data_IF_851216910227
#
_entry.id   IF_851216910227
#
_cell.length_a   1.000
_cell.length_b   1.000
_cell.length_c   1.000
_cell.angle_alpha   90.00
_cell.angle_beta   90.00
_cell.angle_gamma   90.00
#
_symmetry.space_group_name_H-M   'P 1'
#
loop_
_entity.id
_entity.type
_entity.pdbx_description
1 polymer ?
#
# COMPACT_ATOMS: atom_id res chain seq x y z
N UNK A 1 13.87 0.18 6.60
CA UNK A 1 13.18 1.06 6.50
C UNK A 1 11.51 1.56 6.16
N UNK A 2 11.37 -0.12 4.93
CA UNK A 2 9.76 0.25 4.63
C UNK A 2 8.41 0.17 5.64
N UNK A 3 8.89 -0.10 6.78
CA UNK A 3 7.94 -0.21 8.13
C UNK A 3 7.59 1.10 8.65
N UNK A 4 8.38 1.89 9.11
CA UNK A 4 8.60 3.06 9.66
C UNK A 4 7.84 3.91 8.28
N UNK A 5 8.40 4.19 7.78
CA UNK A 5 7.99 4.98 6.10
C UNK A 5 6.64 4.95 5.65
N UNK A 6 6.16 3.70 6.01
CA UNK A 6 4.55 3.40 5.55
C UNK A 6 3.69 4.06 6.68
N UNK A 7 3.98 3.55 8.01
CA UNK A 7 3.73 4.25 9.16
C UNK A 7 3.51 5.77 9.36
N UNK A 8 4.47 6.48 8.78
CA UNK A 8 4.93 7.72 9.00
C UNK A 8 4.28 8.41 8.12
N UNK A 9 3.92 7.88 6.85
CA UNK A 9 3.21 8.69 5.31
C UNK A 9 1.89 8.39 5.99
N UNK A 10 1.39 7.13 6.25
CA UNK A 10 0.15 7.42 6.90
C UNK A 10 -0.43 8.24 7.47
N UNK A 11 0.18 8.34 8.73
CA UNK A 11 0.56 9.45 9.90
C UNK A 11 0.19 11.13 9.13
N UNK A 12 1.25 11.40 8.14
CA UNK A 12 1.52 12.59 7.87
C UNK A 12 0.03 13.21 6.99
N UNK A 13 -0.33 12.15 6.07
CA UNK A 13 -2.10 11.62 4.93
C UNK A 13 -2.64 12.33 6.75
N UNK A 14 -3.18 11.93 7.47
CA UNK A 14 -4.10 12.78 8.09
C UNK A 14 -4.39 13.81 8.76
N UNK A 15 -3.23 14.34 8.60
CA UNK A 15 -2.73 16.08 9.01
C UNK A 15 -2.94 17.11 7.57
N UNK A 16 -2.16 16.20 7.06
CA UNK A 16 -2.08 16.74 5.93
C UNK A 16 -3.22 16.82 4.64
N UNK A 17 -3.97 15.76 4.57
CA UNK A 17 -4.65 15.10 3.15
C UNK A 17 -3.81 15.03 2.21
N UNK A 18 -2.97 15.25 2.11
CA UNK A 18 -1.99 15.24 0.72
C UNK A 18 -1.66 13.66 0.30
N UNK A 19 -2.41 13.42 -1.10
CA UNK A 19 -1.99 12.01 -1.72
C UNK A 19 -0.48 11.59 -1.91
N UNK A 20 0.17 12.51 -1.74
CA UNK A 20 1.46 12.67 -1.80
C UNK A 20 2.21 11.18 -0.61
N UNK A 21 1.64 11.78 0.37
CA UNK A 21 1.66 10.61 1.28
C UNK A 21 1.14 9.34 1.63
N UNK A 22 -0.05 9.19 1.36
CA UNK A 22 -0.67 8.01 1.12
C UNK A 22 0.14 7.44 -0.29
N UNK A 23 0.24 7.93 -1.28
CA UNK A 23 0.77 7.28 -2.25
C UNK A 23 2.25 6.89 -2.07
N UNK A 24 3.36 7.32 -1.07
CA UNK A 24 3.92 7.18 -0.43
C UNK A 24 4.25 6.12 0.31
N UNK A 25 2.93 5.72 1.09
CA UNK A 25 2.91 4.62 1.96
C UNK A 25 2.68 3.50 1.02
N UNK A 26 1.19 3.63 0.24
CA UNK A 26 1.41 2.32 -0.59
C UNK A 26 2.55 1.90 -1.58
N UNK A 27 3.45 2.66 -1.74
CA UNK A 27 5.05 2.60 -2.82
C UNK A 27 5.40 1.77 -1.71
N UNK A 28 6.02 2.20 -0.30
CA UNK A 28 6.23 1.29 0.32
C UNK A 28 5.67 -0.14 1.21
N UNK A 29 4.63 -0.32 0.96
CA UNK A 29 3.66 -1.66 1.17
C UNK A 29 3.88 -2.35 0.23
N UNK A 30 3.54 -1.75 -1.16
CA UNK A 30 3.74 -2.81 -2.15
C UNK A 30 4.97 -3.02 -3.17
N UNK A 31 5.89 -2.38 -2.50
CA UNK A 31 7.26 -2.85 -3.37
C UNK A 31 8.44 -2.32 -2.00
N UNK A 32 9.00 -1.83 -1.60
CA UNK A 32 9.86 -1.90 -0.95
C UNK A 32 9.89 -2.69 0.37
N UNK A 33 8.43 -3.10 0.79
CA UNK A 33 8.32 -4.15 1.90
C UNK A 33 8.65 -5.94 1.51
N UNK A 34 7.83 -5.90 0.32
CA UNK A 34 8.17 -6.96 0.30
C UNK A 34 9.34 -7.31 -0.84
N UNK A 35 9.82 -6.92 -1.35
CA UNK A 35 11.23 -6.33 -1.85
C UNK A 35 12.50 -7.02 -1.34
N UNK A 36 12.17 -6.44 0.25
CA UNK A 36 13.02 -7.16 1.23
C UNK A 36 13.11 -8.32 2.05
N UNK A 37 11.96 -8.91 1.35
CA UNK A 37 11.58 -9.99 2.13
C UNK A 37 11.34 -11.31 1.45
N UNK A 38 11.75 -12.86 1.59
CA UNK A 38 11.57 -13.65 1.36
C UNK A 38 10.30 -14.15 1.30
N UNK A 39 9.73 -15.15 -0.13
CA UNK A 39 8.25 -15.37 -0.11
C UNK A 39 7.61 -15.99 1.10
N UNK A 40 8.41 -16.59 1.99
CA UNK A 40 7.47 -17.63 2.58
C UNK A 40 8.11 -16.55 4.12
N UNK A 41 8.49 -14.96 3.87
CA UNK A 41 8.50 -14.47 5.40
C UNK A 41 9.68 -14.80 6.41
N UNK A 42 10.41 -16.08 6.30
CA UNK A 42 11.60 -15.77 7.46
C UNK A 42 12.47 -15.71 7.60
N UNK A 43 12.72 -14.88 6.18
CA UNK A 43 13.87 -14.02 5.30
C UNK A 43 13.77 -12.73 5.31
N UNK A 44 14.81 -11.94 5.42
CA UNK A 44 14.94 -10.47 5.13
C UNK A 44 16.27 -10.05 4.65
N UNK A 45 16.63 -9.08 3.80
CA UNK A 45 17.75 -8.12 4.16
C UNK A 45 17.41 -7.19 5.19
N UNK A 46 18.67 -6.72 5.48
CA UNK A 46 19.13 -5.30 6.30
C UNK A 46 19.10 -4.49 5.52
N UNK A 47 19.79 -4.38 4.38
CA UNK A 47 20.39 -3.17 3.42
C UNK A 47 20.04 -3.87 2.12
N UNK A 48 18.09 -3.52 1.73
CA UNK A 48 17.84 -3.75 0.51
C UNK A 48 17.82 -2.61 -0.63
N UNK A 49 18.26 -2.80 -1.84
CA UNK A 49 18.81 -1.84 -3.04
C UNK A 49 17.68 -1.87 -3.78
N UNK A 50 17.48 -1.38 -4.72
CA UNK A 50 16.66 -1.03 -6.08
C UNK A 50 17.51 -0.88 -7.16
N UNK A 51 17.54 -2.06 -8.06
CA UNK A 51 18.67 -2.47 -9.24
C UNK A 51 19.38 -3.26 -8.09
N UNK A 52 19.20 -4.24 -7.34
CA UNK A 52 19.88 -5.64 -6.34
C UNK A 52 20.06 -6.52 -7.37
N UNK A 53 21.55 -6.79 -8.72
CA UNK A 53 21.33 -7.82 -9.65
C UNK A 53 21.99 -9.02 -8.35
N UNK A 54 22.38 -8.83 -7.21
CA UNK A 54 23.04 -10.15 -6.39
C UNK A 54 22.55 -9.43 -4.71
N UNK A 55 22.26 -10.78 -4.25
CA UNK A 55 21.85 -10.74 -2.89
C UNK A 55 22.95 -11.70 -2.08
N UNK A 56 24.42 -11.11 -1.49
CA UNK A 56 25.31 -12.39 -1.23
C UNK A 56 26.05 -11.82 0.06
N UNK A 57 27.04 -12.25 0.41
CA UNK A 57 27.77 -11.53 1.68
C UNK A 57 29.09 -11.30 0.72
N UNK A 58 29.15 -9.94 1.35
CA UNK A 58 30.13 -8.77 0.35
C UNK A 58 31.50 -9.41 0.97
N UNK A 59 32.46 -8.88 -0.04
CA UNK A 59 33.68 -9.04 0.02
C UNK A 59 34.45 -7.82 0.37
N UNK A 60 33.97 -7.08 0.37
CA UNK A 60 34.19 -5.52 0.70
C UNK A 60 32.94 -4.80 0.98
N UNK A 61 32.89 -4.20 1.95
CA UNK A 61 31.72 -3.61 2.63
C UNK A 61 31.74 -2.04 2.40
N UNK A 62 30.59 -1.42 1.29
CA UNK A 62 30.65 -0.18 0.46
C UNK A 62 29.55 0.60 2.18
N UNK A 63 29.10 -0.24 3.26
CA UNK A 63 28.17 0.65 3.93
C UNK A 63 28.84 0.79 5.55
N UNK A 64 28.88 1.79 6.04
CA UNK A 64 29.60 2.13 7.13
C UNK A 64 29.07 1.51 8.27
N UNK A 65 28.46 1.18 8.78
CA UNK A 65 27.35 0.67 10.03
C UNK A 65 26.46 -0.80 9.76
N UNK A 66 27.41 -1.76 9.36
CA UNK A 66 26.19 -2.96 8.96
C UNK A 66 26.94 -3.79 8.23
N UNK A 67 27.16 -5.15 8.84
CA UNK A 67 28.31 -6.23 8.69
C UNK A 67 28.10 -7.03 6.97
N UNK A 68 29.11 -7.71 6.37
CA UNK A 68 29.67 -8.02 4.98
C UNK A 68 27.68 -8.91 4.88
N UNK A 69 27.23 -9.63 5.66
CA UNK A 69 26.52 -10.09 6.25
C UNK A 69 24.93 -9.57 5.56
N UNK A 70 24.96 -8.44 5.96
CA UNK A 70 23.64 -7.49 5.82
C UNK A 70 22.90 -7.64 3.64
N UNK A 71 23.59 -7.80 3.09
CA UNK A 71 23.27 -7.70 1.74
C UNK A 71 22.31 -9.31 1.63
N UNK A 72 22.64 -9.96 2.36
CA UNK A 72 22.23 -11.59 2.02
C UNK A 72 20.34 -11.61 2.64
N UNK A 73 19.74 -12.30 2.26
CA UNK A 73 18.27 -13.04 3.10
C UNK A 73 18.55 -13.86 4.10
N UNK A 74 18.31 -13.48 5.35
CA UNK A 74 18.39 -14.33 6.55
C UNK A 74 17.15 -13.83 7.63
N UNK A 75 17.27 -14.13 8.47
CA UNK A 75 16.40 -14.40 10.19
C UNK A 75 17.19 -13.29 10.84
N UNK A 76 18.31 -12.98 11.00
CA UNK A 76 18.86 -11.93 11.47
C UNK A 76 20.35 -11.57 10.42
N UNK A 77 19.99 -10.97 9.86
CA UNK A 77 21.68 -10.53 8.70
C UNK A 77 22.38 -9.90 9.32
N UNK A 78 22.09 -9.01 10.33
CA UNK A 78 22.70 -8.22 10.66
C UNK A 78 22.18 -7.37 12.27
N UNK A 79 21.55 -6.46 12.42
CA UNK A 79 20.83 -6.25 13.86
C UNK A 79 19.18 -7.18 13.98
N UNK A 80 18.79 -7.08 15.12
CA UNK A 80 17.43 -7.83 15.14
C UNK A 80 16.25 -7.24 14.77
N UNK A 81 16.64 -5.90 14.57
CA UNK A 81 15.38 -4.75 14.54
C UNK A 81 14.42 -5.09 13.85
N UNK A 82 14.85 -5.59 12.31
CA UNK A 82 14.27 -5.45 11.12
C UNK A 82 13.53 -6.89 11.76
N UNK A 83 14.06 -8.06 12.31
CA UNK A 83 13.64 -9.45 12.41
C UNK A 83 11.97 -8.73 13.17
N UNK A 84 12.26 -8.07 14.84
CA UNK A 84 11.00 -7.64 15.24
C UNK A 84 10.00 -6.72 14.64
N UNK A 85 10.22 -5.83 13.55
CA UNK A 85 9.97 -4.86 12.91
C UNK A 85 8.46 -5.12 12.11
N UNK A 86 9.71 -6.04 10.75
CA UNK A 86 8.27 -6.13 9.51
C UNK A 86 7.48 -6.65 9.55
N UNK A 87 7.21 -7.89 10.43
CA UNK A 87 5.82 -8.62 11.09
C UNK A 87 4.53 -7.59 11.11
N UNK A 88 4.82 -6.32 11.79
CA UNK A 88 4.45 -5.07 12.20
C UNK A 88 3.46 -4.34 10.90
N UNK A 89 4.17 -4.38 9.99
CA UNK A 89 4.08 -3.38 8.95
C UNK A 89 2.76 -3.60 8.58
N UNK A 90 2.12 -4.72 7.92
CA UNK A 90 0.65 -5.06 7.51
C UNK A 90 -0.30 -4.72 8.45
N UNK A 91 -0.17 -4.78 9.60
CA UNK A 91 -1.14 -4.81 10.55
C UNK A 91 -1.19 -3.49 10.54
N UNK A 92 -0.15 -2.90 10.74
CA UNK A 92 -0.23 -1.36 11.32
C UNK A 92 -0.63 -0.40 9.57
N UNK A 93 -0.55 -0.83 8.43
CA UNK A 93 -1.19 0.02 7.21
C UNK A 93 -2.33 -0.72 7.60
N UNK A 94 -3.11 -1.72 7.67
CA UNK A 94 -4.72 -2.03 7.54
C UNK A 94 -5.27 -1.36 8.61
N UNK A 95 -4.68 -1.03 9.79
CA UNK A 95 -4.82 0.16 10.96
C UNK A 95 -5.29 1.31 10.47
N UNK A 96 -3.97 1.67 9.29
CA UNK A 96 -4.51 3.07 9.16
C UNK A 96 -4.87 2.92 7.90
N UNK A 97 -5.56 2.49 7.17
CA UNK A 97 -6.65 2.31 6.00
C UNK A 97 -7.83 3.52 6.02
N UNK A 98 -8.32 3.01 7.05
CA UNK A 98 -9.54 4.39 6.93
C UNK A 98 -9.21 5.76 8.26
N UNK A 99 -9.96 6.95 8.09
CA UNK A 99 -9.62 7.85 8.85
C UNK A 99 -11.02 8.56 9.18
N UNK A 100 -11.61 8.97 10.08
CA UNK A 100 -12.58 10.44 10.05
C UNK A 100 -12.87 11.08 9.19
N UNK A 101 -13.54 12.08 8.88
CA UNK A 101 -13.08 13.48 8.23
C UNK A 101 -14.36 14.17 8.65
N UNK A 102 -13.82 15.12 9.45
CA UNK A 102 -14.55 15.60 10.79
C UNK A 102 -15.69 14.52 11.17
N UNK A 103 -16.94 15.34 11.59
CA UNK A 103 -18.14 14.52 11.98
C UNK A 103 -19.22 13.31 11.49
N UNK A 104 -19.19 13.78 9.89
CA UNK A 104 -19.91 13.01 9.04
C UNK A 104 -19.13 12.23 8.51
N UNK A 105 -17.58 12.74 7.93
CA UNK A 105 -16.99 12.15 7.15
C UNK A 105 -16.21 10.69 7.45
N UNK A 106 -15.92 9.50 6.57
CA UNK A 106 -15.11 8.22 6.72
C UNK A 106 -14.52 8.21 5.52
N UNK A 107 -12.92 8.46 5.27
CA UNK A 107 -12.19 8.21 4.21
C UNK A 107 -11.53 6.92 4.07
N UNK A 108 -11.47 6.02 2.74
CA UNK A 108 -10.42 4.68 2.81
C UNK A 108 -8.94 5.41 2.01
N UNK A 109 -8.27 5.58 2.83
CA UNK A 109 -7.18 6.31 2.26
C UNK A 109 -6.04 5.18 1.73
N UNK A 110 -5.58 4.21 2.32
CA UNK A 110 -5.06 2.87 2.16
C UNK A 110 -5.25 2.28 1.45
N UNK A 111 -5.50 1.69 0.42
CA UNK A 111 -6.48 0.96 -0.58
C UNK A 111 -5.72 -0.40 -0.45
N UNK A 112 -6.73 -1.06 -0.06
CA UNK A 112 -6.79 -2.47 -0.15
C UNK A 112 -8.21 -3.40 0.83
N UNK A 113 -8.01 -4.96 0.18
CA UNK A 113 -9.04 -5.68 1.03
C UNK A 113 -8.79 -5.07 2.88
N UNK A 114 -10.06 -5.05 3.42
CA UNK A 114 -9.62 -4.43 4.67
C UNK A 114 -11.60 -4.55 5.40
N UNK A 115 -11.70 -4.06 6.58
CA UNK A 115 -12.87 -4.16 7.57
C UNK A 115 -12.44 -2.96 8.39
N UNK A 116 -13.54 -2.27 8.56
CA UNK A 116 -13.62 -1.05 9.22
C UNK A 116 -15.00 -0.96 9.94
N UNK A 117 -15.17 -1.29 11.26
CA UNK A 117 -16.14 -1.07 12.25
C UNK A 117 -16.19 0.23 13.16
N UNK A 118 -16.88 1.32 12.67
CA UNK A 118 -16.67 2.64 13.54
C UNK A 118 -17.75 3.66 13.97
N UNK A 119 -18.03 4.38 14.58
CA UNK A 119 -18.93 5.55 14.61
C UNK A 119 -18.85 6.64 13.73
N UNK A 120 -19.68 7.31 13.30
CA UNK A 120 -19.95 8.71 12.63
C UNK A 120 -21.18 9.59 13.14
N UNK A 121 -21.67 10.48 13.28
CA UNK A 121 -22.31 11.18 14.08
C UNK A 121 -22.86 10.48 15.05
N UNK A 122 -21.23 9.56 16.08
CA UNK A 122 -22.29 9.02 17.24
C UNK A 122 -22.87 7.53 17.02
N UNK A 123 -23.35 6.93 15.12
CA UNK A 123 -24.34 5.75 15.35
C UNK A 123 -23.38 4.82 14.27
N UNK A 124 -23.45 3.58 14.53
CA UNK A 124 -22.63 2.47 14.00
C UNK A 124 -22.31 2.50 12.39
N UNK A 125 -21.53 2.60 11.78
CA UNK A 125 -20.93 2.33 10.62
C UNK A 125 -19.94 1.01 10.42
N UNK A 126 -20.30 0.19 9.46
CA UNK A 126 -19.67 -1.19 9.03
C UNK A 126 -18.85 -0.67 7.25
N UNK A 127 -17.85 -0.53 7.04
CA UNK A 127 -18.07 -0.57 5.83
C UNK A 127 -16.65 -1.65 5.25
N UNK A 128 -17.16 -2.65 4.56
CA UNK A 128 -16.44 -3.95 4.10
C UNK A 128 -15.58 -3.87 2.35
N UNK A 129 -14.37 -3.47 2.43
CA UNK A 129 -13.60 -3.45 0.60
C UNK A 129 -13.23 -5.22 0.58
N UNK A 130 -13.92 -5.52 -0.46
CA UNK A 130 -12.88 -6.83 -1.39
C UNK A 130 -12.77 -6.27 -2.24
N UNK A 131 -10.97 -6.61 -2.30
CA UNK A 131 -10.20 -6.46 -3.54
C UNK A 131 -8.91 -6.86 -4.23
N UNK A 132 -8.43 -7.43 -4.76
CA UNK A 132 -7.50 -7.84 -5.11
C UNK A 132 -6.43 -6.81 -5.63
N UNK A 133 -6.30 -5.61 -5.57
CA UNK A 133 -5.53 -4.39 -5.45
C UNK A 133 -4.48 -4.56 -4.58
N UNK A 134 -3.19 -4.20 -4.98
CA UNK A 134 -2.64 -3.30 -6.07
C UNK A 134 -2.71 -4.70 -7.44
N UNK A 135 -2.89 -5.86 -7.42
CA UNK A 135 -2.98 -6.54 -8.64
C UNK A 135 -4.20 -6.45 -9.35
N UNK A 136 -5.17 -5.68 -9.46
CA UNK A 136 -6.69 -5.37 -9.77
C UNK A 136 -7.14 -4.07 -9.77
N UNK A 137 -7.62 -3.59 -10.97
CA UNK A 137 -8.24 -2.50 -10.83
C UNK A 137 -9.39 -2.32 -9.98
N UNK A 138 -10.01 -3.33 -9.35
CA UNK A 138 -11.68 -2.91 -9.06
C UNK A 138 -11.29 -3.33 -7.00
N UNK A 139 -12.32 -2.53 -7.08
CA UNK A 139 -12.63 -2.63 -5.33
C UNK A 139 -14.02 -2.21 -4.91
N UNK A 140 -14.59 -3.47 -4.46
CA UNK A 140 -15.92 -4.09 -4.31
C UNK A 140 -16.15 -3.64 -2.59
N UNK A 141 -17.06 -2.51 -2.76
CA UNK A 141 -17.33 -2.23 -0.90
C UNK A 141 -18.81 -2.60 -0.46
N UNK A 142 -19.07 -3.27 0.34
CA UNK A 142 -20.40 -3.28 1.37
C UNK A 142 -20.16 -2.09 2.60
N UNK A 143 -21.29 -1.14 2.68
CA UNK A 143 -21.39 -0.36 3.67
C UNK A 143 -23.01 -0.88 4.34
N UNK A 144 -23.23 -0.70 5.49
CA UNK A 144 -23.93 -1.20 6.50
C UNK A 144 -23.98 0.40 7.14
N UNK A 145 -24.56 1.38 7.20
CA UNK A 145 -24.96 2.84 7.63
C UNK A 145 -26.22 2.96 8.61
N UNK A 146 -26.09 2.70 10.24
CA UNK A 146 -27.21 3.46 10.74
C UNK A 146 -27.46 4.72 10.69
N UNK A 147 -26.74 5.37 10.18
CA UNK A 147 -26.76 7.25 9.70
C UNK A 147 -26.32 7.08 8.23
N UNK A 148 -27.12 8.39 7.54
CA UNK A 148 -26.65 8.76 6.47
C UNK A 148 -25.20 9.77 6.91
N UNK A 149 -24.71 9.64 5.97
CA UNK A 149 -22.73 10.00 5.85
C UNK A 149 -22.04 10.04 4.73
N UNK A 150 -20.69 10.97 4.35
CA UNK A 150 -19.97 11.00 3.64
C UNK A 150 -18.84 9.95 3.49
N UNK A 151 -18.88 9.33 2.54
CA UNK A 151 -18.21 7.82 2.50
C UNK A 151 -17.09 8.47 1.28
N UNK A 152 -15.68 8.97 1.37
CA UNK A 152 -14.59 9.18 0.59
C UNK A 152 -13.73 8.22 0.27
N UNK A 153 -13.53 8.04 -1.05
CA UNK A 153 -12.56 6.98 -1.75
C UNK A 153 -11.12 7.85 -2.05
N UNK A 154 -10.38 7.95 -1.97
CA UNK A 154 -8.72 8.50 -2.39
C UNK A 154 -9.09 7.61 -3.68
N UNK A 155 -8.29 8.67 -4.45
CA UNK A 155 -7.66 8.45 -5.95
C UNK A 155 -6.52 8.87 -5.35
N UNK A 156 -5.54 7.24 -5.80
CA UNK A 156 -4.40 7.70 -6.16
C UNK A 156 -3.69 8.34 -6.89
N UNK A 157 -2.74 9.34 -7.04
CA UNK A 157 -2.04 10.31 -8.40
C UNK A 157 -1.22 9.24 -9.59
N UNK A 158 -1.37 7.89 -9.47
CA UNK A 158 -1.03 7.62 -10.76
C UNK A 158 -2.42 7.18 -11.24
N UNK A 159 -3.57 7.15 -10.82
CA UNK A 159 -4.81 6.56 -11.36
C UNK A 159 -5.38 8.23 -12.42
N UNK A 160 -5.48 7.48 -14.00
CA UNK A 160 -5.95 8.14 -14.34
C UNK A 160 -7.84 8.42 -14.50
N UNK A 161 -8.28 9.69 -13.53
CA UNK A 161 -9.41 10.64 -13.10
C UNK A 161 -10.71 10.01 -14.54
N UNK A 162 -10.09 10.43 -15.68
CA UNK A 162 -11.42 10.56 -16.62
C UNK A 162 -11.68 8.68 -16.86
N UNK A 163 -10.82 7.74 -16.61
CA UNK A 163 -11.31 6.57 -16.68
C UNK A 163 -11.50 5.66 -15.92
N UNK A 164 -11.28 6.33 -14.63
CA UNK A 164 -12.30 5.89 -13.10
C UNK A 164 -13.85 5.45 -12.63
N UNK A 165 -14.00 4.79 -12.52
CA UNK A 165 -15.63 4.87 -12.73
C UNK A 165 -16.12 3.94 -11.15
N UNK A 166 -17.16 4.89 -10.91
CA UNK A 166 -18.48 4.38 -9.71
C UNK A 166 -19.39 3.36 -9.93
N UNK A 167 -19.76 2.25 -9.66
CA UNK A 167 -20.83 1.69 -9.95
C UNK A 167 -21.78 1.71 -8.83
N UNK A 168 -22.88 2.16 -8.05
CA UNK A 168 -23.94 1.68 -7.30
C UNK A 168 -24.69 0.39 -7.71
N UNK A 169 -24.94 -0.59 -7.10
CA UNK A 169 -25.25 -1.95 -7.34
C UNK A 169 -27.45 -1.44 -8.13
N UNK A 170 -27.28 -1.56 -9.22
CA UNK A 170 -28.21 -1.58 -9.79
C UNK A 170 -28.03 -0.46 -10.94
N UNK A 171 -26.97 0.65 -10.59
CA UNK A 171 -26.68 1.76 -11.48
C UNK A 171 -25.82 1.88 -12.14
N UNK A 172 -25.87 2.61 -13.59
CA UNK A 172 -25.09 2.78 -14.79
C UNK A 172 -23.98 3.63 -13.83
N UNK A 173 -22.75 2.67 -14.48
CA UNK A 173 -21.56 2.96 -13.79
C UNK A 173 -20.95 4.92 -14.01
N UNK A 174 -20.48 6.33 -13.22
CA UNK A 174 -20.31 7.28 -13.29
C UNK A 174 -18.87 7.71 -13.30
N UNK A 175 -18.52 8.83 -13.72
CA UNK A 175 -16.87 8.99 -13.94
C UNK A 175 -16.66 9.62 -12.69
N UNK A 176 -15.66 9.44 -11.99
CA UNK A 176 -15.01 9.59 -10.63
C UNK A 176 -14.79 11.06 -11.24
N UNK A 177 -14.83 12.18 -10.32
CA UNK A 177 -14.36 13.76 -10.35
C UNK A 177 -13.86 13.84 -8.87
N UNK A 178 -12.87 13.59 -8.39
CA UNK A 178 -11.89 13.83 -7.11
C UNK A 178 -11.86 15.78 -7.42
N UNK A 179 -12.05 15.95 -5.80
CA UNK A 179 -11.34 17.01 -4.72
C UNK A 179 -10.30 16.99 -3.99
N UNK A 180 -9.21 17.68 -4.59
CA UNK A 180 -8.18 17.29 -3.39
C UNK A 180 -7.70 15.72 -3.35
N UNK A 181 -7.82 14.84 -4.61
CA UNK A 181 -7.55 13.87 -4.21
C UNK A 181 -8.57 12.97 -4.18
N UNK A 182 -9.84 13.14 -3.22
CA UNK A 182 -10.84 12.32 -2.52
C UNK A 182 -12.00 12.14 -3.73
N UNK A 183 -12.90 11.08 -4.10
CA UNK A 183 -13.86 10.83 -4.42
C UNK A 183 -15.01 10.65 -3.51
N UNK A 184 -15.58 11.71 -3.51
CA UNK A 184 -17.08 11.65 -2.15
C UNK A 184 -18.38 10.96 -2.49
N UNK A 185 -19.06 10.12 -1.91
CA UNK A 185 -20.12 9.56 -1.78
C UNK A 185 -20.66 10.00 -0.69
N UNK A 186 -22.19 10.07 -0.90
CA UNK A 186 -23.56 10.32 0.14
C UNK A 186 -24.11 8.95 0.57
N UNK A 187 -23.88 8.34 1.11
CA UNK A 187 -24.35 7.09 2.08
C UNK A 187 -25.73 7.74 2.54
N UNK A 188 -27.18 6.86 2.31
CA UNK A 188 -27.74 7.23 3.10
C UNK A 188 -28.11 5.66 3.99
N UNK A 189 -28.93 6.09 5.24
CA UNK A 189 -28.99 4.80 6.20
C UNK A 189 -29.17 3.51 5.50
N UNK A 190 -28.64 2.37 5.89
CA UNK A 190 -29.25 1.12 5.33
C UNK A 190 -28.09 0.40 4.41
N UNK A 191 -28.12 -0.54 3.79
CA UNK A 191 -27.15 -1.45 2.93
C UNK A 191 -26.62 -1.13 1.54
N UNK A 192 -25.55 -0.77 1.45
CA UNK A 192 -25.21 -0.07 0.56
C UNK A 192 -24.03 -1.00 -0.59
N UNK A 193 -24.13 -1.18 -2.03
CA UNK A 193 -23.12 -2.39 -2.32
C UNK A 193 -22.76 -1.15 -3.59
N UNK A 194 -21.10 -1.02 -3.64
CA UNK A 194 -20.61 -0.37 -4.73
C UNK A 194 -19.25 -0.95 -5.05
N UNK A 195 -18.94 -0.36 -6.57
CA UNK A 195 -17.89 -1.05 -7.16
C UNK A 195 -17.03 0.48 -7.63
N UNK A 196 -15.67 0.51 -7.25
CA UNK A 196 -15.03 1.47 -7.92
C UNK A 196 -13.65 0.46 -8.75
N UNK A 197 -13.77 1.33 -10.19
CA UNK A 197 -12.87 0.57 -10.47
C UNK A 197 -11.95 1.93 -11.04
N UNK A 198 -10.59 1.47 -11.28
CA UNK A 198 -9.30 2.37 -11.24
C UNK A 198 -8.54 1.87 -12.33
N UNK A 199 -8.94 2.24 -13.65
CA UNK A 199 -7.96 1.62 -15.18
C UNK A 199 -6.83 1.86 -14.64
N UNK A 200 -6.01 0.48 -14.47
CA UNK A 200 -4.30 0.73 -14.42
C UNK A 200 -3.47 0.69 -15.69
N UNK A 201 -2.51 1.42 -15.20
CA UNK A 201 -1.88 1.82 -16.72
C UNK A 201 -0.60 1.43 -16.40
N UNK A 202 0.16 0.98 -17.68
CA UNK A 202 1.57 1.10 -17.30
C UNK A 202 2.37 2.50 -17.85
N UNK A 203 3.45 2.86 -16.53
CA UNK A 203 4.31 4.08 -17.11
C UNK A 203 6.04 3.54 -16.95
N UNK A 204 6.70 4.71 -17.91
CA UNK A 204 8.36 4.21 -17.79
C UNK A 204 7.86 5.70 -17.03
N UNK A 205 9.08 5.59 -16.25
CA UNK A 205 10.38 6.56 -15.19
C UNK A 205 11.77 7.14 -16.09
N UNK A 206 11.76 7.89 -16.10
CA UNK A 206 13.46 8.23 -16.97
C UNK A 206 14.13 8.47 -15.58
N UNK A 207 15.36 8.20 -15.45
CA UNK A 207 16.05 8.59 -14.39
C UNK A 207 17.39 8.02 -14.23
N UNK A 208 18.45 9.58 -14.87
CA UNK A 208 19.68 9.50 -15.32
C UNK A 208 19.16 8.69 -16.73
N UNK A 209 20.34 7.96 -17.26
CA UNK A 209 20.79 6.43 -18.55
C UNK A 209 19.87 5.21 -17.27
N UNK A 210 19.03 5.30 -16.98
CA UNK A 210 18.42 3.97 -16.13
C UNK A 210 16.90 4.18 -16.26
N UNK A 211 15.75 3.16 -16.23
CA UNK A 211 14.53 3.28 -16.36
C UNK A 211 14.21 2.86 -14.82
N UNK A 212 12.36 2.96 -14.59
CA UNK A 212 11.45 2.15 -13.94
C UNK A 212 10.09 1.86 -14.59
N UNK A 213 9.76 0.79 -14.58
CA UNK A 213 8.45 0.37 -15.34
C UNK A 213 7.77 0.42 -14.40
N UNK A 214 6.26 1.06 -14.14
CA UNK A 214 5.33 0.99 -13.36
C UNK A 214 4.07 0.35 -13.91
N UNK A 215 3.64 -0.35 -12.92
CA UNK A 215 1.92 -1.03 -13.48
C UNK A 215 1.06 0.00 -12.06
N UNK A 216 0.86 1.23 -12.06
CA UNK A 216 0.63 1.70 -11.15
C UNK A 216 1.37 2.29 -9.95
N UNK A 217 0.67 1.51 -8.60
CA UNK A 217 1.17 1.64 -7.99
C UNK A 217 2.42 0.03 -7.66
N UNK A 218 2.88 -0.91 -8.78
CA UNK A 218 3.93 -1.62 -8.37
C UNK A 218 4.93 -0.92 -9.31
N UNK A 219 5.99 -0.99 -9.25
CA UNK A 219 6.92 -0.80 -9.58
C UNK A 219 8.03 -2.22 -10.14
N UNK A 220 8.22 -2.28 -11.04
CA UNK A 220 8.64 -3.85 -11.78
C UNK A 220 10.15 -4.10 -11.95
N UNK A 221 10.43 -5.12 -11.79
CA UNK A 221 11.89 -5.84 -11.98
C UNK A 221 11.64 -6.46 -12.72
N UNK A 222 13.41 -6.62 -13.61
CA UNK A 222 13.52 -7.70 -14.86
C UNK A 222 13.81 -9.20 -14.03
N UNK A 223 12.88 -10.16 -15.00
CA UNK A 223 13.10 -10.94 -13.97
C UNK A 223 14.47 -11.69 -14.83
N UNK A 224 15.69 -12.15 -13.79
CA UNK A 224 16.55 -12.90 -14.29
C UNK A 224 16.81 -13.55 -13.91
N UNK A 225 17.54 -14.89 -14.33
CA UNK A 225 17.98 -16.14 -13.94
C UNK A 225 18.96 -15.78 -12.88
N UNK A 226 18.63 -16.75 -12.08
CA UNK A 226 19.80 -16.92 -10.44
C UNK A 226 19.97 -18.25 -10.03
N UNK A 227 20.61 -18.54 -9.71
CA UNK A 227 21.33 -19.58 -8.82
C UNK A 227 20.87 -19.01 -7.20
N UNK A 228 20.44 -19.97 -5.85
CA UNK A 228 20.51 -19.93 -5.17
C UNK A 228 21.38 -20.68 -4.19
N UNK A 229 21.80 -20.17 -2.98
CA UNK A 229 22.72 -21.18 -2.29
C UNK A 229 22.03 -20.52 -0.56
N UNK A 230 21.62 -21.56 0.17
CA UNK A 230 20.94 -21.11 1.42
C UNK A 230 21.89 -22.41 2.57
N UNK A 231 21.94 -21.48 3.93
CA UNK A 231 22.40 -22.83 4.84
C UNK A 231 21.45 -22.37 5.95
N UNK A 232 22.12 -23.21 6.74
CA UNK A 232 21.00 -23.11 8.14
C UNK A 232 21.24 -21.95 8.68
N UNK A 233 20.52 -21.08 9.89
CA UNK A 233 20.68 -20.19 10.02
C UNK A 233 22.25 -20.08 11.09
N UNK A 234 23.12 -18.96 11.23
CA UNK A 234 24.34 -19.13 12.01
C UNK A 234 23.92 -18.83 13.53
N UNK A 235 23.04 -19.92 14.06
CA UNK A 235 23.39 -20.51 15.37
C UNK A 235 22.65 -21.63 15.62
#
# INVERSE_FOLDING_TARGET
>A
MAVESMVSYAFLYRFHGSNLFADRAELATFNALPAAMSPDWWSHQYVTQTNQSWSRILTANPFFNVVSYSNTFGLEPNFPYCTVNHPQAYPKCVASSFVKYGENGLVHMLLGPSIVETKVRNRSVQVICRANYPFSDRLDYEILAAVGFDFYFRIPQWVDETTALCQFAGQKPQSISAENGLYRMSIQKGLHRLSIHLSMTTTVAYRNNTVGVYHDPLLYAANIKYSSLSHQPLN
#
